data_IF_385563326758
#
_entry.id   IF_385563326758
#
_cell.length_a   1.000
_cell.length_b   1.000
_cell.length_c   1.000
_cell.angle_alpha   90.00
_cell.angle_beta   90.00
_cell.angle_gamma   90.00
#
_symmetry.space_group_name_H-M   'P 1'
#
loop_
_entity.id
_entity.type
_entity.pdbx_description
1 polymer ?
#
# COMPACT_ATOMS: atom_id res chain seq x y z
N UNK A 1 21.99 7.19 -13.63
CA UNK A 1 20.91 6.44 -13.56
C UNK A 1 19.26 7.08 -13.49
N UNK A 2 18.57 6.59 -14.66
CA UNK A 2 17.03 7.67 -15.43
C UNK A 2 16.75 7.53 -13.83
N UNK A 3 16.03 8.52 -13.71
CA UNK A 3 14.96 8.90 -12.78
C UNK A 3 14.20 7.62 -12.23
N UNK A 4 13.48 7.16 -13.28
CA UNK A 4 12.25 6.25 -13.44
C UNK A 4 13.31 4.81 -12.98
N UNK A 5 14.01 4.17 -13.19
CA UNK A 5 14.88 3.04 -12.79
C UNK A 5 15.05 3.30 -11.94
N UNK A 6 15.50 4.25 -10.87
CA UNK A 6 15.49 4.20 -9.40
C UNK A 6 14.40 4.03 -8.72
N UNK A 7 13.05 5.22 -9.52
CA UNK A 7 11.37 4.88 -8.86
C UNK A 7 11.26 2.99 -8.75
N UNK A 8 11.81 2.68 -9.84
CA UNK A 8 11.74 0.84 -10.22
C UNK A 8 12.32 0.23 -8.81
N UNK A 9 13.24 0.78 -8.68
CA UNK A 9 14.29 -0.48 -7.43
C UNK A 9 13.81 0.02 -6.38
N UNK A 10 13.12 1.16 -5.98
CA UNK A 10 12.45 1.62 -4.57
C UNK A 10 11.23 1.00 -4.73
N UNK A 11 10.48 0.72 -5.79
CA UNK A 11 9.16 0.29 -5.76
C UNK A 11 9.57 -1.28 -5.51
N UNK A 12 10.36 -2.10 -6.18
CA UNK A 12 10.71 -3.14 -6.16
C UNK A 12 11.10 -3.70 -5.00
N UNK A 13 12.38 -2.80 -3.87
CA UNK A 13 12.23 -3.19 -2.66
C UNK A 13 11.24 -2.93 -1.81
N UNK A 14 10.37 -2.25 -1.97
CA UNK A 14 8.93 -1.95 -1.63
C UNK A 14 8.19 -3.52 -1.28
N UNK A 15 8.18 -3.91 -2.48
CA UNK A 15 7.30 -4.98 -2.59
C UNK A 15 8.22 -6.36 -2.25
N UNK A 16 9.58 -6.87 -2.06
CA UNK A 16 10.25 -7.51 -1.20
C UNK A 16 9.96 -7.16 -0.05
N UNK A 17 10.06 -6.30 0.23
CA UNK A 17 9.84 -6.33 1.74
C UNK A 17 8.58 -6.55 2.40
N UNK A 18 7.49 -6.16 1.46
CA UNK A 18 6.24 -6.40 1.53
C UNK A 18 5.92 -7.98 1.93
N UNK A 19 6.36 -8.46 0.81
CA UNK A 19 6.19 -10.20 1.12
C UNK A 19 7.08 -10.68 1.82
N UNK A 20 7.88 -10.49 2.16
CA UNK A 20 8.65 -10.64 3.76
C UNK A 20 8.12 -10.44 4.89
N UNK A 21 8.01 -9.35 5.05
CA UNK A 21 6.60 -9.28 5.85
C UNK A 21 5.63 -9.85 6.53
N UNK A 22 4.70 -9.79 5.42
CA UNK A 22 3.66 -11.10 5.22
C UNK A 22 4.21 -12.09 5.49
N UNK A 23 5.14 -12.93 4.96
CA UNK A 23 5.14 -14.34 5.79
C UNK A 23 5.53 -14.11 7.06
N UNK A 24 6.31 -13.30 7.20
CA UNK A 24 7.22 -13.15 8.94
C UNK A 24 5.79 -13.06 9.75
N UNK A 25 4.81 -12.43 9.68
CA UNK A 25 3.72 -11.46 10.68
C UNK A 25 2.73 -12.82 10.70
N UNK A 26 2.61 -13.29 9.34
CA UNK A 26 1.35 -14.66 9.67
C UNK A 26 1.55 -16.13 9.26
N UNK A 27 3.17 -16.35 9.28
CA UNK A 27 3.27 -17.59 9.43
C UNK A 27 3.55 -18.35 10.90
N UNK A 28 3.39 -17.32 12.13
CA UNK A 28 3.44 -17.57 13.41
C UNK A 28 1.69 -18.44 13.48
N UNK A 29 2.21 -19.84 13.23
CA UNK A 29 0.97 -20.81 13.88
C UNK A 29 0.76 -20.83 15.39
N UNK A 30 1.37 -20.31 16.00
CA UNK A 30 0.80 -20.07 17.76
C UNK A 30 -0.50 -18.77 17.79
N UNK A 31 0.31 -17.72 16.93
CA UNK A 31 -1.03 -16.71 16.94
C UNK A 31 -2.57 -17.04 16.22
N UNK A 32 -2.31 -18.41 15.46
CA UNK A 32 -3.61 -18.78 14.62
C UNK A 32 -4.58 -18.98 15.06
N UNK A 33 -4.38 -19.51 16.53
CA UNK A 33 -5.60 -19.78 17.52
C UNK A 33 -6.34 -18.62 17.76
N UNK A 34 -5.33 -17.63 18.20
CA UNK A 34 -6.51 -16.69 18.63
C UNK A 34 -7.00 -15.49 17.71
N UNK A 35 -6.34 -15.47 16.46
CA UNK A 35 -6.89 -14.89 15.67
C UNK A 35 -7.08 -14.93 14.23
N UNK A 36 -7.31 -16.73 14.30
CA UNK A 36 -8.41 -17.19 12.97
C UNK A 36 -9.37 -16.52 11.94
N UNK A 37 -10.20 -16.14 12.93
CA UNK A 37 -11.66 -15.65 12.74
C UNK A 37 -11.46 -14.02 13.10
N UNK A 38 -10.08 -13.28 13.10
CA UNK A 38 -10.70 -11.57 13.13
C UNK A 38 -10.04 -11.23 12.19
N UNK A 39 -10.04 -9.82 11.78
CA UNK A 39 -9.40 -8.96 10.79
C UNK A 39 -8.05 -8.77 10.55
N UNK A 40 -7.20 -9.10 11.72
CA UNK A 40 -6.03 -9.46 11.34
C UNK A 40 -5.84 -10.38 10.12
N UNK A 41 -5.77 -11.60 9.78
CA UNK A 41 -5.35 -12.18 9.57
C UNK A 41 -5.66 -12.29 7.70
N UNK A 42 -7.25 -12.17 7.58
CA UNK A 42 -7.91 -11.58 5.82
C UNK A 42 -7.61 -10.24 5.92
N UNK A 43 -7.72 -9.42 6.64
CA UNK A 43 -7.75 -8.09 6.54
C UNK A 43 -6.13 -8.17 5.84
N UNK A 44 -5.17 -8.24 6.59
CA UNK A 44 -3.31 -7.93 6.30
C UNK A 44 -2.72 -8.81 5.54
N UNK A 45 -3.41 -10.17 5.03
CA UNK A 45 -2.87 -10.24 3.89
C UNK A 45 -3.37 -9.93 2.08
N UNK A 46 -4.24 -9.62 2.34
CA UNK A 46 -4.82 -9.42 1.38
C UNK A 46 -4.60 -8.08 0.59
N UNK A 47 -4.36 -7.01 1.94
CA UNK A 47 -3.93 -5.73 1.52
C UNK A 47 -2.36 -5.41 1.37
N UNK A 48 -1.74 -6.39 1.90
CA UNK A 48 -0.28 -6.84 1.42
C UNK A 48 0.16 -6.98 0.01
N UNK A 49 -0.79 -8.15 -0.18
CA UNK A 49 -0.71 -8.64 -1.83
C UNK A 49 -1.18 -7.49 -2.36
N UNK A 50 -2.40 -7.14 -2.33
CA UNK A 50 -2.76 -5.69 -3.36
C UNK A 50 -1.87 -4.85 -3.30
N UNK A 51 -0.95 -4.54 -2.16
CA UNK A 51 -0.02 -3.48 -2.29
C UNK A 51 1.31 -3.83 -3.15
N UNK A 52 1.64 -5.44 -2.73
CA UNK A 52 2.77 -6.06 -3.67
C UNK A 52 2.56 -6.08 -5.24
N UNK A 53 0.90 -6.44 -5.49
CA UNK A 53 0.77 -6.33 -6.93
C UNK A 53 0.76 -4.84 -7.60
N UNK A 54 0.23 -3.72 -6.71
CA UNK A 54 0.42 -2.76 -7.55
C UNK A 54 2.00 -2.10 -7.53
N UNK A 55 2.72 -2.55 -6.85
CA UNK A 55 4.11 -1.82 -6.59
C UNK A 55 5.06 -2.65 -7.41
N UNK A 56 4.63 -3.68 -7.99
CA UNK A 56 5.09 -4.44 -8.84
C UNK A 56 4.59 -4.20 -10.13
N UNK A 57 3.44 -3.61 -10.54
CA UNK A 57 3.08 -3.21 -12.11
C UNK A 57 3.59 -1.65 -11.90
N UNK A 58 3.08 -0.77 -11.26
CA UNK A 58 3.86 0.74 -11.16
C UNK A 58 5.27 0.40 -11.81
N UNK A 59 6.17 -0.38 -10.63
CA UNK A 59 7.42 -0.61 -11.40
C UNK A 59 7.85 -1.21 -12.26
N UNK A 60 7.00 -1.91 -13.08
CA UNK A 60 6.90 -2.83 -14.16
C UNK A 60 6.51 -1.68 -15.09
N UNK A 61 5.95 -0.70 -15.18
CA UNK A 61 5.52 0.57 -15.95
C UNK A 61 6.60 1.57 -16.20
N UNK A 62 7.05 2.05 -14.72
CA UNK A 62 8.66 2.82 -15.08
C UNK A 62 9.62 2.23 -15.51
N UNK A 63 10.09 1.20 -15.61
CA UNK A 63 11.09 0.63 -16.26
C UNK A 63 10.72 0.01 -18.16
N UNK A 64 9.72 -0.29 -17.87
CA UNK A 64 9.87 -0.49 -19.87
C UNK A 64 9.17 0.44 -20.32
N UNK A 65 8.19 1.73 -19.88
CA UNK A 65 7.94 2.68 -20.50
C UNK A 65 8.20 4.24 -20.26
N UNK A 66 9.44 4.10 -19.04
CA UNK A 66 10.06 5.31 -19.10
C UNK A 66 9.58 6.80 -19.71
N UNK A 67 9.23 6.48 -21.07
CA UNK A 67 9.36 7.75 -21.80
C UNK A 67 7.56 8.34 -21.73
N UNK A 68 7.00 7.42 -20.97
CA UNK A 68 5.19 8.20 -20.33
C UNK A 68 5.69 8.80 -19.25
N UNK A 69 6.80 8.79 -18.36
CA UNK A 69 6.92 9.48 -17.40
C UNK A 69 7.93 10.28 -17.47
N UNK A 70 7.79 11.23 -18.09
CA UNK A 70 8.53 12.58 -18.55
C UNK A 70 9.08 13.52 -17.09
N UNK A 71 8.17 14.01 -16.22
CA UNK A 71 8.30 14.82 -15.08
C UNK A 71 8.43 13.60 -14.33
N UNK A 72 9.64 14.08 -13.69
CA UNK A 72 10.58 13.19 -12.58
C UNK A 72 10.08 13.66 -11.35
N UNK A 73 9.51 15.29 -10.93
CA UNK A 73 9.48 15.34 -9.32
C UNK A 73 8.39 14.58 -9.27
N UNK A 74 6.95 13.87 -10.16
CA UNK A 74 5.62 13.91 -10.07
C UNK A 74 5.58 12.42 -10.09
N UNK A 75 7.13 11.51 -10.55
CA UNK A 75 7.43 10.21 -9.85
C UNK A 75 7.60 10.27 -8.33
N UNK A 76 8.46 10.88 -8.07
CA UNK A 76 8.92 10.78 -6.71
C UNK A 76 7.16 10.96 -5.52
N UNK A 77 6.75 11.91 -5.94
CA UNK A 77 5.69 12.17 -5.24
C UNK A 77 4.43 11.06 -5.14
N UNK A 78 4.73 10.34 -6.18
CA UNK A 78 3.68 8.90 -6.43
C UNK A 78 4.51 7.81 -5.59
N UNK A 79 5.46 7.58 -5.67
CA UNK A 79 6.68 6.75 -5.10
C UNK A 79 6.00 6.99 -3.60
N UNK A 80 6.66 8.21 -3.11
CA UNK A 80 6.88 8.46 -1.74
C UNK A 80 5.41 8.35 -0.93
N UNK A 81 4.32 8.85 -1.59
CA UNK A 81 3.27 8.84 -1.40
C UNK A 81 2.03 7.38 -1.09
N UNK A 82 2.59 6.29 -1.85
CA UNK A 82 2.19 4.90 -2.38
C UNK A 82 3.26 4.60 -1.50
N UNK A 83 4.08 4.66 -0.81
CA UNK A 83 5.86 3.92 0.34
C UNK A 83 4.69 4.42 1.40
N UNK A 84 4.42 5.91 1.71
CA UNK A 84 4.30 6.23 3.74
C UNK A 84 2.53 5.79 3.53
N UNK A 85 1.60 5.66 2.50
CA UNK A 85 0.25 4.95 2.40
C UNK A 85 0.25 3.57 2.98
N UNK A 86 1.80 2.43 2.36
CA UNK A 86 1.98 1.10 2.73
C UNK A 86 2.46 0.71 4.53
N UNK A 87 3.25 2.10 4.54
CA UNK A 87 3.77 2.08 5.96
C UNK A 87 2.89 2.82 7.27
N UNK A 88 1.72 3.61 7.10
CA UNK A 88 0.36 3.58 7.80
C UNK A 88 -0.06 2.05 7.77
N UNK A 89 -0.60 1.61 6.66
CA UNK A 89 -1.07 0.24 6.77
C UNK A 89 -0.34 -1.00 7.70
N UNK A 90 0.98 -0.73 7.44
CA UNK A 90 1.50 -2.11 7.80
C UNK A 90 1.99 -2.01 9.15
N UNK A 91 2.14 -0.94 9.68
CA UNK A 91 2.03 -0.44 11.00
C UNK A 91 0.53 -0.41 12.29
N UNK A 92 -0.16 -0.43 11.32
CA UNK A 92 -1.75 -0.25 11.75
C UNK A 92 -2.03 -1.08 13.09
N UNK A 93 -2.22 -0.27 14.28
CA UNK A 93 -2.45 -0.83 15.33
C UNK A 93 -3.34 -2.20 15.71
N UNK A 94 -4.64 -1.74 15.01
CA UNK A 94 -5.90 -2.05 14.98
C UNK A 94 -5.75 -4.08 14.79
N UNK A 95 -4.50 -4.35 14.06
CA UNK A 95 -3.97 -5.48 12.85
C UNK A 95 -4.12 -6.24 14.61
N UNK A 96 -3.27 -5.54 15.22
CA UNK A 96 -2.53 -6.58 16.37
C UNK A 96 -3.91 -6.70 17.68
N UNK A 97 -4.89 -6.37 17.63
CA UNK A 97 -5.96 -6.55 18.47
C UNK A 97 -7.38 -7.75 17.41
N UNK A 98 -7.64 -8.33 17.97
CA UNK A 98 -8.24 -9.76 18.16
C UNK A 98 -9.68 -9.07 18.00
N UNK A 99 -10.10 -8.59 17.36
CA UNK A 99 -11.41 -8.36 17.13
C UNK A 99 -11.64 -9.22 15.81
N UNK A 100 -12.94 -9.92 16.47
CA UNK A 100 -13.79 -11.10 15.90
C UNK A 100 -14.43 -10.17 14.51
N UNK A 101 -14.53 -10.67 13.84
CA UNK A 101 -14.88 -10.73 12.04
C UNK A 101 -16.72 -10.69 12.30
N UNK A 102 -16.85 -9.82 11.47
CA UNK A 102 -18.97 -9.42 11.47
C UNK A 102 -19.70 -9.16 12.34
N UNK A 103 -18.96 -8.65 14.13
CA UNK A 103 -19.70 -7.85 14.70
C UNK A 103 -20.03 -6.56 14.22
N UNK A 104 -21.20 -6.12 14.34
CA UNK A 104 -21.51 -5.10 13.79
C UNK A 104 -21.06 -4.15 15.36
N UNK A 105 -20.75 -2.98 15.44
CA UNK A 105 -19.91 -1.95 16.25
C UNK A 105 -21.32 -1.77 17.64
N UNK A 106 -21.18 -3.45 18.02
CA UNK A 106 -22.15 -3.22 19.15
C UNK A 106 -21.47 -3.24 20.37
N UNK A 107 -20.69 -1.77 20.61
CA UNK A 107 -20.70 -1.50 22.29
C UNK A 107 -19.67 -2.63 23.39
N UNK A 108 -18.46 -2.83 22.79
CA UNK A 108 -17.70 -3.25 24.20
C UNK A 108 -16.83 -1.79 24.63
N UNK A 109 -16.81 -1.54 26.06
CA UNK A 109 -16.19 -0.63 26.07
C UNK A 109 -14.95 -0.19 26.15
N UNK A 110 -13.66 -0.94 26.13
CA UNK A 110 -12.19 -0.78 25.35
C UNK A 110 -12.03 0.10 25.07
N UNK A 111 -12.87 0.41 23.69
CA UNK A 111 -12.49 0.98 22.56
C UNK A 111 -12.32 2.52 22.30
N UNK A 112 -12.65 3.21 23.25
CA UNK A 112 -12.84 4.40 22.97
C UNK A 112 -11.30 5.73 22.39
N UNK A 113 -10.03 5.07 22.40
CA UNK A 113 -9.18 5.03 21.63
C UNK A 113 -9.56 5.30 20.11
N UNK A 114 -10.35 4.47 19.81
CA UNK A 114 -10.48 3.94 17.85
C UNK A 114 -11.38 5.30 17.28
N UNK A 115 -11.25 6.62 17.22
CA UNK A 115 -11.40 7.44 16.36
C UNK A 115 -9.82 8.10 15.47
N UNK A 116 -9.04 8.04 16.31
CA UNK A 116 -7.72 8.21 15.69
C UNK A 116 -7.39 6.52 14.76
N UNK A 117 -7.27 6.04 15.00
CA UNK A 117 -7.12 4.61 14.42
C UNK A 117 -8.22 4.64 13.30
N UNK A 118 -9.38 4.74 13.09
CA UNK A 118 -9.69 4.57 11.78
C UNK A 118 -9.71 5.62 10.87
N UNK A 119 -9.46 7.33 11.12
CA UNK A 119 -8.74 8.26 10.69
C UNK A 119 -7.29 7.64 10.17
N UNK A 120 -6.48 7.01 10.59
CA UNK A 120 -4.71 6.69 10.25
C UNK A 120 -5.01 5.75 8.83
N UNK A 121 -6.34 4.83 9.25
CA UNK A 121 -6.52 3.62 8.00
C UNK A 121 -7.24 4.36 7.11
N UNK A 122 -7.95 5.01 7.07
CA UNK A 122 -8.83 6.57 5.84
C UNK A 122 -7.92 7.12 5.36
N UNK A 123 -6.87 7.52 5.99
CA UNK A 123 -6.12 8.71 5.44
C UNK A 123 -4.75 7.58 4.49
N UNK A 124 -4.60 6.51 5.07
CA UNK A 124 -3.27 5.71 4.52
C UNK A 124 -4.41 4.67 2.90
N UNK A 125 -5.94 4.53 3.31
CA UNK A 125 -6.61 4.21 1.87
C UNK A 125 -6.58 5.24 0.95
N UNK A 126 -6.97 6.65 1.18
CA UNK A 126 -6.59 8.07 0.73
C UNK A 126 -5.48 8.45 0.07
N UNK A 127 -4.24 8.05 0.68
CA UNK A 127 -2.81 8.02 0.48
C UNK A 127 -2.73 7.33 -1.05
N UNK A 128 -2.87 5.98 -0.39
CA UNK A 128 -2.97 5.05 -1.75
C UNK A 128 -3.50 5.20 -2.88
N UNK A 129 -5.07 5.50 -2.68
CA UNK A 129 -5.84 6.00 -3.80
C UNK A 129 -4.96 7.33 -4.59
N UNK A 130 -4.75 8.33 -3.98
CA UNK A 130 -3.70 9.36 -4.21
C UNK A 130 -2.95 9.09 -5.48
N UNK A 131 -1.73 7.70 -4.87
CA UNK A 131 -0.71 7.32 -5.55
C UNK A 131 -0.97 6.38 -6.75
N UNK A 132 -2.36 6.01 -7.06
CA UNK A 132 -2.69 5.59 -7.88
C UNK A 132 -3.17 6.65 -9.14
N UNK A 133 -3.91 7.99 -8.45
CA UNK A 133 -4.55 8.55 -9.31
C UNK A 133 -3.38 9.84 -9.96
N UNK A 134 -2.22 9.84 -8.95
CA UNK A 134 -0.91 10.31 -9.63
C UNK A 134 -0.36 9.65 -10.33
N UNK A 135 -0.36 8.24 -10.42
CA UNK A 135 0.20 7.80 -11.28
C UNK A 135 -0.51 7.70 -12.91
N UNK A 136 -1.84 7.32 -12.72
CA UNK A 136 -2.64 7.51 -14.24
C UNK A 136 -2.38 9.02 -14.91
N UNK A 137 -2.43 9.96 -13.86
CA UNK A 137 -2.34 11.50 -14.48
C UNK A 137 -0.92 11.38 -15.14
N UNK A 138 0.50 11.11 -14.47
CA UNK A 138 1.57 10.99 -15.05
C UNK A 138 1.33 10.46 -16.33
N UNK A 139 1.05 9.29 -16.39
CA UNK A 139 0.85 8.25 -17.56
C UNK A 139 0.28 9.06 -18.80
N UNK A 140 -0.87 9.89 -18.71
CA UNK A 140 -2.04 10.77 -19.49
C UNK A 140 -0.90 11.70 -20.25
N UNK A 141 -0.11 12.00 -19.02
CA UNK A 141 0.31 13.72 -19.53
C UNK A 141 1.76 12.90 -20.58
N UNK A 142 2.07 11.78 -19.91
CA UNK A 142 3.61 11.27 -21.24
C UNK A 142 2.37 11.29 -22.29
N UNK A 143 1.87 10.20 -22.46
CA UNK A 143 1.03 9.66 -24.10
C UNK A 143 0.75 10.86 -24.85
N UNK A 144 0.18 12.25 -24.43
CA UNK A 144 -0.29 13.59 -25.03
C UNK A 144 1.28 13.59 -24.98
N UNK A 145 2.29 13.87 -24.33
CA UNK A 145 3.46 14.90 -25.05
C UNK A 145 3.98 13.27 -26.05
N UNK A 146 4.13 12.14 -26.11
CA UNK A 146 4.73 11.47 -26.67
C UNK A 146 3.90 11.59 -28.26
N UNK A 147 2.66 11.81 -28.26
CA UNK A 147 2.14 11.75 -29.60
C UNK A 147 2.11 13.05 -30.34
N UNK A 148 2.57 14.03 -29.64
CA UNK A 148 2.68 15.75 -30.22
C UNK A 148 3.88 15.59 -30.73
N UNK A 149 4.97 14.65 -30.73
CA UNK A 149 5.89 14.23 -31.73
C UNK A 149 6.28 13.33 -32.64
#
# INVERSE_FOLDING_TARGET
MKTNKLATFVLLAVAIFLTVASKTFLSRDILDIHVYDTYYVFGTSQVIFLYTLFALAMGSFYYFTSSLFPVRWLTWVQVITFTASILLIAFFHQWRIPNKRHYSIHYDPPFADWPNDHLIFFCAVAGFLAAIALFLIHMIIGIFQHNRK
#
